data_IF_954953858580
#
_entry.id   IF_954953858580
#
_cell.length_a   1.000
_cell.length_b   1.000
_cell.length_c   1.000
_cell.angle_alpha   90.00
_cell.angle_beta   90.00
_cell.angle_gamma   90.00
#
_symmetry.space_group_name_H-M   'P 1'
#
loop_
_entity.id
_entity.type
_entity.pdbx_description
1 polymer ?
#
# COMPACT_ATOMS: atom_id res chain seq x y z
N UNK A 1 15.45 -2.35 13.83
CA UNK A 1 13.82 -2.87 13.78
C UNK A 1 13.98 -2.28 12.10
N UNK A 2 12.79 -3.40 11.65
CA UNK A 2 12.56 -3.78 10.51
C UNK A 2 12.19 -2.28 8.82
N UNK A 3 12.79 -2.36 8.17
CA UNK A 3 11.95 -1.42 6.89
C UNK A 3 11.04 -2.46 6.63
N UNK A 4 9.55 -1.72 7.10
CA UNK A 4 8.18 -1.97 6.35
C UNK A 4 7.93 -1.51 5.40
N UNK A 5 7.32 -2.34 3.92
CA UNK A 5 6.93 -1.96 2.89
C UNK A 5 5.29 -1.95 2.80
N UNK A 6 5.11 -0.77 2.31
CA UNK A 6 3.27 -0.73 2.34
C UNK A 6 3.20 -0.89 0.75
N UNK A 7 2.32 -1.77 0.34
CA UNK A 7 2.51 -1.31 -1.19
C UNK A 7 0.82 -1.40 -1.38
N UNK A 8 0.63 0.03 -2.16
CA UNK A 8 -1.16 0.33 -2.49
C UNK A 8 -1.62 -0.23 -3.85
N UNK A 9 -2.18 -0.58 -4.11
CA UNK A 9 -2.51 -1.58 -5.53
C UNK A 9 -3.53 -0.62 -5.99
N UNK A 10 -3.30 0.88 -6.35
CA UNK A 10 -3.96 1.39 -6.65
C UNK A 10 -5.17 1.56 -8.46
N UNK A 11 -4.02 1.18 -9.22
CA UNK A 11 -4.84 1.29 -10.82
C UNK A 11 -4.89 -0.41 -11.17
N UNK A 12 -5.70 -0.84 -11.58
CA UNK A 12 -5.77 -2.11 -12.35
C UNK A 12 -4.83 -2.11 -13.05
N UNK A 13 -4.98 -1.20 -14.35
CA UNK A 13 -4.04 -1.51 -15.54
C UNK A 13 -2.65 -1.03 -14.93
N UNK A 14 -1.99 -0.14 -14.36
CA UNK A 14 -0.96 0.70 -14.79
C UNK A 14 -1.38 2.53 -14.81
N UNK A 15 -0.25 3.02 -15.23
CA UNK A 15 -0.62 4.46 -15.48
C UNK A 15 0.96 4.71 -16.74
N UNK A 16 1.78 3.45 -17.09
CA UNK A 16 2.79 3.92 -18.35
C UNK A 16 2.18 5.02 -19.42
N UNK A 17 1.29 4.45 -19.89
CA UNK A 17 0.41 4.97 -21.07
C UNK A 17 -0.76 5.32 -21.05
N UNK A 18 -1.44 5.91 -22.06
CA UNK A 18 -2.40 6.93 -21.79
C UNK A 18 -4.13 5.61 -21.81
N UNK A 19 -3.45 4.67 -22.44
CA UNK A 19 -4.23 3.19 -22.33
C UNK A 19 -4.63 2.65 -21.26
N UNK A 20 -3.80 2.95 -20.63
CA UNK A 20 -3.69 2.35 -19.33
C UNK A 20 -4.21 2.97 -18.43
N UNK A 21 -4.01 4.34 -19.12
CA UNK A 21 -4.86 5.38 -17.66
C UNK A 21 -6.10 5.28 -17.62
N UNK A 22 -6.71 5.13 -19.31
CA UNK A 22 -8.04 5.02 -19.52
C UNK A 22 -8.90 3.92 -18.95
N UNK A 23 -8.46 2.56 -19.50
CA UNK A 23 -8.81 1.10 -18.50
C UNK A 23 -9.16 1.60 -17.28
N UNK A 24 -7.92 1.58 -16.69
CA UNK A 24 -7.64 2.21 -15.19
C UNK A 24 -8.83 2.88 -14.91
N UNK A 25 -9.15 4.31 -15.58
CA UNK A 25 -10.22 4.59 -15.08
C UNK A 25 -11.37 4.39 -14.69
N UNK A 26 -11.88 3.72 -16.91
CA UNK A 26 -12.85 2.90 -16.30
C UNK A 26 -13.33 1.49 -15.21
N UNK A 27 -12.29 1.29 -15.21
CA UNK A 27 -12.66 0.22 -13.91
C UNK A 27 -12.86 0.43 -12.73
N UNK A 28 -11.84 1.86 -12.18
CA UNK A 28 -12.55 2.42 -11.48
C UNK A 28 -13.89 2.82 -11.26
N UNK A 29 -14.30 3.19 -11.78
CA UNK A 29 -15.48 4.00 -11.87
C UNK A 29 -16.77 3.17 -12.14
N UNK A 30 -16.73 2.12 -13.36
CA UNK A 30 -17.79 1.33 -13.47
C UNK A 30 -17.37 -0.17 -13.96
N UNK A 31 -18.33 -0.86 -13.57
CA UNK A 31 -18.25 -2.50 -13.74
C UNK A 31 -17.29 -2.88 -15.22
N UNK A 32 -16.59 -2.66 -14.91
CA UNK A 32 -15.73 -3.30 -16.16
C UNK A 32 -14.80 -4.69 -15.58
N UNK A 33 -14.63 -5.54 -16.40
CA UNK A 33 -14.28 -6.92 -16.25
C UNK A 33 -13.12 -7.28 -16.05
N UNK A 34 -12.08 -7.88 -14.97
CA UNK A 34 -10.70 -7.79 -15.06
C UNK A 34 -9.74 -8.33 -16.34
N UNK A 35 -9.84 -8.09 -17.51
CA UNK A 35 -9.47 -8.43 -18.48
C UNK A 35 -7.80 -8.07 -18.18
N UNK A 36 -7.14 -9.66 -18.51
CA UNK A 36 -5.46 -10.39 -18.61
C UNK A 36 -4.77 -9.62 -19.50
N UNK A 37 -5.92 -10.52 -20.39
CA UNK A 37 -5.37 -10.21 -21.86
C UNK A 37 -4.84 -8.59 -22.53
N UNK A 38 -5.58 -7.30 -21.67
CA UNK A 38 -5.46 -5.85 -21.77
C UNK A 38 -4.01 -5.43 -20.63
N UNK A 39 -3.41 -6.44 -19.54
CA UNK A 39 -2.32 -5.86 -18.98
C UNK A 39 -2.84 -6.23 -17.22
N UNK A 40 -4.15 -6.34 -17.01
CA UNK A 40 -4.67 -5.73 -16.00
C UNK A 40 -3.55 -6.96 -14.55
N UNK A 41 -3.39 -5.78 -13.76
CA UNK A 41 -2.58 -6.27 -12.84
C UNK A 41 -1.21 -6.61 -13.18
N UNK A 42 -0.93 -6.67 -14.45
CA UNK A 42 0.80 -7.10 -15.16
C UNK A 42 1.52 -6.01 -14.41
N UNK A 43 1.53 -4.77 -13.95
CA UNK A 43 2.65 -4.49 -13.50
C UNK A 43 2.71 -4.50 -12.11
N UNK A 44 1.62 -4.81 -11.51
CA UNK A 44 1.53 -5.37 -9.95
C UNK A 44 2.49 -6.75 -9.53
N UNK A 45 2.11 -7.56 -10.81
CA UNK A 45 2.61 -8.90 -11.14
C UNK A 45 4.23 -8.90 -10.96
N UNK A 46 4.90 -7.83 -12.09
CA UNK A 46 5.82 -7.30 -12.32
C UNK A 46 7.14 -7.08 -11.08
N UNK A 47 6.14 -5.91 -10.31
CA UNK A 47 6.88 -5.24 -8.89
C UNK A 47 6.64 -6.84 -7.84
N UNK A 48 5.84 -7.36 -7.48
CA UNK A 48 6.05 -8.55 -6.87
C UNK A 48 7.09 -9.29 -6.91
N UNK A 49 7.23 -9.83 -8.15
CA UNK A 49 8.73 -10.81 -8.59
C UNK A 49 9.73 -9.85 -8.67
N UNK A 50 9.74 -8.50 -8.40
CA UNK A 50 11.10 -8.36 -7.55
C UNK A 50 10.98 -8.08 -5.94
N UNK A 51 10.18 -7.73 -5.83
CA UNK A 51 10.00 -8.11 -4.45
C UNK A 51 10.73 -9.57 -4.10
N UNK A 52 10.10 -10.53 -4.15
CA UNK A 52 10.37 -11.91 -4.40
C UNK A 52 11.58 -12.23 -4.44
N UNK A 53 12.35 -11.50 -5.94
CA UNK A 53 13.73 -11.55 -5.78
C UNK A 53 15.04 -10.78 -5.00
N UNK A 54 14.57 -10.04 -3.94
CA UNK A 54 14.96 -9.19 -3.54
C UNK A 54 14.65 -9.56 -1.96
N UNK A 55 13.66 -10.70 -1.69
CA UNK A 55 13.43 -11.24 -0.52
C UNK A 55 12.80 -10.84 0.29
N UNK A 56 11.70 -9.56 -0.24
CA UNK A 56 11.10 -8.38 0.81
C UNK A 56 9.54 -8.96 0.44
N UNK A 57 9.02 -9.14 2.04
CA UNK A 57 7.86 -9.34 2.83
C UNK A 57 7.11 -8.07 2.61
N UNK A 58 6.45 -8.04 2.70
CA UNK A 58 5.18 -6.42 2.47
C UNK A 58 3.86 -6.46 2.98
N UNK A 59 3.33 -5.71 3.29
CA UNK A 59 1.59 -5.35 3.37
C UNK A 59 0.91 -4.77 1.92
N UNK A 60 0.50 -5.43 1.26
CA UNK A 60 -0.04 -5.48 -0.12
C UNK A 60 -1.36 -5.35 0.26
N UNK A 61 -2.15 -3.74 -0.17
CA UNK A 61 -3.21 -3.32 -0.15
C UNK A 61 -4.03 -3.42 -1.54
N UNK A 62 -5.15 -3.99 -1.41
CA UNK A 62 -6.29 -4.25 -2.99
C UNK A 62 -7.22 -2.94 -2.46
N UNK A 63 -7.57 -2.62 -3.23
CA UNK A 63 -9.07 -2.12 -3.41
C UNK A 63 -10.09 -3.05 -4.12
N UNK A 64 -11.20 -2.63 -4.04
CA UNK A 64 -12.33 -3.48 -4.87
C UNK A 64 -11.95 -3.60 -6.13
N UNK A 65 -11.54 -2.62 -6.98
CA UNK A 65 -11.23 -1.94 -8.35
C UNK A 65 -10.20 -2.93 -8.73
N UNK A 66 -9.00 -3.45 -8.00
CA UNK A 66 -8.04 -3.98 -7.84
C UNK A 66 -7.60 -4.92 -7.49
N UNK A 67 -8.66 -5.77 -6.88
CA UNK A 67 -8.51 -7.52 -6.31
C UNK A 67 -7.73 -8.26 -7.85
N UNK A 68 -6.87 -9.18 -6.72
CA UNK A 68 -5.92 -9.78 -7.88
C UNK A 68 -7.04 -10.99 -8.89
N UNK A 69 -6.33 -11.47 -9.51
CA UNK A 69 -7.16 -12.69 -10.42
C UNK A 69 -7.00 -13.92 -9.20
N UNK A 70 -7.68 -14.63 -9.65
CA UNK A 70 -8.05 -15.97 -8.31
C UNK A 70 -6.85 -16.69 -8.13
N UNK A 71 -6.56 -17.06 -9.42
CA UNK A 71 -5.08 -18.10 -9.38
C UNK A 71 -4.10 -17.32 -9.00
N UNK A 72 -4.19 -16.10 -8.42
CA UNK A 72 -2.69 -15.49 -7.41
C UNK A 72 -3.22 -16.49 -5.98
N UNK A 73 -4.34 -16.56 -5.25
CA UNK A 73 -4.78 -16.67 -4.00
C UNK A 73 -4.31 -18.19 -4.00
N UNK A 74 -3.72 -18.26 -2.67
CA UNK A 74 -2.38 -19.51 -2.38
C UNK A 74 -1.49 -19.69 -3.41
N UNK A 75 -0.56 -18.86 -4.09
CA UNK A 75 0.26 -19.36 -4.28
C UNK A 75 1.10 -18.28 -3.39
N UNK A 76 2.43 -18.81 -4.16
CA UNK A 76 3.74 -17.65 -3.45
C UNK A 76 4.05 -16.26 -3.48
N UNK A 77 3.59 -15.62 -4.94
CA UNK A 77 3.22 -14.38 -5.13
C UNK A 77 2.53 -13.35 -4.32
N UNK A 78 1.30 -14.11 -3.43
CA UNK A 78 0.32 -13.08 -2.40
C UNK A 78 0.93 -14.19 -0.97
N UNK A 79 0.89 -15.16 -1.13
CA UNK A 79 1.40 -16.39 0.38
C UNK A 79 2.34 -15.71 1.17
N UNK A 80 3.70 -14.99 0.77
CA UNK A 80 4.55 -14.71 1.55
C UNK A 80 4.26 -13.12 1.95
N UNK A 81 3.52 -12.13 2.05
CA UNK A 81 2.95 -11.09 1.88
C UNK A 81 1.70 -11.08 3.13
N UNK A 82 1.63 -9.64 3.71
CA UNK A 82 0.79 -9.49 4.13
C UNK A 82 -0.47 -9.28 3.63
N UNK A 83 -1.73 -9.57 3.61
CA UNK A 83 -2.62 -8.63 2.50
C UNK A 83 -3.89 -7.86 3.40
N UNK A 84 -4.33 -6.56 2.95
CA UNK A 84 -4.87 -5.39 3.55
C UNK A 84 -5.81 -5.44 2.56
N UNK A 85 -6.64 -4.54 2.83
CA UNK A 85 -7.83 -3.89 2.54
C UNK A 85 -7.21 -2.51 2.38
N UNK A 86 -7.30 -1.68 0.80
CA UNK A 86 -7.09 0.07 0.69
C UNK A 86 -8.39 0.11 0.65
N UNK A 87 -9.54 0.68 1.71
CA UNK A 87 -10.67 1.30 1.69
C UNK A 87 -10.60 2.41 0.96
N UNK A 88 -12.34 2.22 -0.06
CA UNK A 88 -12.01 3.58 -0.74
C UNK A 88 -13.44 3.89 0.22
N UNK A 89 -14.68 3.24 0.38
CA UNK A 89 -15.77 3.84 0.59
C UNK A 89 -16.18 3.77 2.52
N UNK A 90 -15.26 4.91 2.81
CA UNK A 90 -15.39 5.37 4.08
C UNK A 90 -16.56 6.36 5.07
N UNK A 91 -17.28 5.96 4.00
CA UNK A 91 -18.52 7.70 4.26
C UNK A 91 -19.33 7.21 5.54
N UNK A 92 -19.52 6.01 6.19
CA UNK A 92 -19.99 4.99 7.46
C UNK A 92 -19.23 4.30 7.72
N UNK A 93 -19.23 3.53 9.04
CA UNK A 93 -19.21 2.58 9.11
C UNK A 93 -19.24 0.99 8.37
N UNK A 94 -21.03 1.09 8.28
CA UNK A 94 -21.67 0.07 7.23
C UNK A 94 -21.06 0.13 5.73
N UNK A 95 -20.49 1.23 5.00
CA UNK A 95 -19.83 1.21 4.21
C UNK A 95 -18.88 0.13 4.12
N UNK A 96 -18.05 0.73 5.19
CA UNK A 96 -16.49 0.14 5.42
C UNK A 96 -16.69 -1.40 5.56
N UNK A 97 -17.58 -1.75 6.43
CA UNK A 97 -18.22 -3.42 6.80
C UNK A 97 -18.55 -3.93 5.53
N UNK A 98 -19.10 -3.24 4.51
CA UNK A 98 -19.82 -3.87 3.58
C UNK A 98 -18.82 -4.11 2.63
N UNK A 99 -18.02 -3.14 2.22
CA UNK A 99 -16.94 -3.21 1.25
C UNK A 99 -15.72 -4.23 1.70
N UNK A 100 -15.46 -4.03 2.77
CA UNK A 100 -14.40 -5.20 3.75
C UNK A 100 -14.59 -6.62 3.68
N UNK A 101 -16.30 -6.99 3.75
CA UNK A 101 -16.97 -7.88 3.81
C UNK A 101 -17.20 -8.67 2.44
N UNK A 102 -16.99 -7.71 1.46
CA UNK A 102 -16.61 -8.49 0.21
C UNK A 102 -15.78 -8.41 -0.70
N UNK A 103 -14.18 -7.60 0.33
CA UNK A 103 -12.80 -7.86 -0.36
C UNK A 103 -12.41 -9.54 0.26
N UNK A 104 -12.92 -9.58 1.93
CA UNK A 104 -12.81 -10.79 2.58
C UNK A 104 -13.30 -11.95 1.61
N UNK A 105 -14.56 -12.05 1.76
CA UNK A 105 -14.93 -13.47 0.71
C UNK A 105 -14.63 -13.53 -0.60
N UNK A 106 -14.01 -12.47 -1.36
CA UNK A 106 -13.36 -12.69 -2.43
C UNK A 106 -11.93 -13.35 -2.14
N UNK A 107 -10.89 -12.74 -1.06
CA UNK A 107 -9.64 -12.66 -0.59
C UNK A 107 -9.49 -14.41 -0.49
N UNK A 108 -10.20 -15.20 0.24
CA UNK A 108 -10.53 -16.07 0.76
C UNK A 108 -9.26 -17.14 -0.43
N UNK A 109 -8.72 -18.31 0.27
CA UNK A 109 -8.54 -18.34 1.78
C UNK A 109 -7.83 -17.70 2.62
N UNK A 110 -7.30 -16.61 1.68
CA UNK A 110 -6.56 -15.40 2.64
C UNK A 110 -7.14 -14.70 3.38
N UNK A 111 -6.65 -14.28 4.96
CA UNK A 111 -7.23 -13.66 5.76
C UNK A 111 -7.21 -11.95 5.43
N UNK A 112 -7.80 -10.92 5.52
CA UNK A 112 -7.45 -9.56 5.56
C UNK A 112 -6.56 -9.34 6.50
N UNK A 113 -5.63 -9.08 7.13
CA UNK A 113 -4.46 -8.57 8.20
C UNK A 113 -4.77 -7.34 8.79
N UNK A 114 -5.15 -6.59 7.88
CA UNK A 114 -5.42 -4.87 7.95
C UNK A 114 -6.47 -4.14 7.15
N UNK A 115 -6.64 -2.98 7.18
CA UNK A 115 -6.89 -1.86 6.46
C UNK A 115 -6.23 -0.61 6.64
N UNK A 116 -6.51 0.09 5.60
CA UNK A 116 -5.77 1.40 5.41
C UNK A 116 -6.83 2.35 4.02
N UNK A 117 -6.60 3.82 4.51
CA UNK A 117 -7.41 4.53 3.41
C UNK A 117 -6.83 4.84 2.59
N UNK A 118 -7.65 4.49 1.03
CA UNK A 118 -7.09 5.30 -0.36
C UNK A 118 -7.09 6.67 -0.10
N UNK A 119 -6.22 7.42 0.04
CA UNK A 119 -6.00 8.98 -0.42
C UNK A 119 -6.33 9.23 1.37
N UNK A 120 -5.32 10.26 1.07
CA UNK A 120 -5.38 11.77 2.42
C UNK A 120 -6.32 13.06 2.11
N UNK A 121 -7.10 13.37 1.51
CA UNK A 121 -7.70 14.82 1.33
C UNK A 121 -8.60 15.00 -0.04
N UNK A 122 -9.10 16.31 -0.50
CA UNK A 122 -10.40 16.70 -1.07
C UNK A 122 -10.41 15.70 -2.25
N UNK A 123 -9.38 15.69 -2.57
CA UNK A 123 -10.04 14.67 -4.22
C UNK A 123 -10.52 13.84 -4.34
N UNK A 124 -11.66 13.70 -5.33
CA UNK A 124 -12.07 12.01 -5.54
C UNK A 124 -11.37 11.46 -6.79
N UNK A 125 -11.05 10.88 -5.62
CA UNK A 125 -10.23 9.62 -7.11
C UNK A 125 -10.73 8.97 -7.72
N UNK A 126 -12.32 8.24 -7.21
CA UNK A 126 -12.90 7.21 -8.18
C UNK A 126 -14.55 7.48 -7.70
N UNK A 127 -15.65 6.75 -7.93
CA UNK A 127 -16.96 6.45 -8.00
C UNK A 127 -17.51 6.40 -6.56
N UNK A 128 -16.92 5.55 -5.68
CA UNK A 128 -16.94 4.98 -4.47
C UNK A 128 -15.88 5.64 -3.21
N UNK A 129 -15.10 6.18 -4.03
CA UNK A 129 -13.85 6.81 -2.94
C UNK A 129 -14.79 8.19 -2.31
N UNK A 130 -14.45 7.91 -1.05
CA UNK A 130 -15.22 8.60 0.24
C UNK A 130 -13.26 9.44 0.52
N UNK A 131 -13.58 11.28 0.22
CA UNK A 131 -11.91 11.88 0.06
C UNK A 131 -11.49 12.07 1.74
N UNK A 132 -12.87 12.44 2.48
CA UNK A 132 -11.73 12.38 3.94
C UNK A 132 -10.94 11.75 4.52
N UNK A 133 -9.96 12.05 5.48
CA UNK A 133 -9.08 11.45 5.90
C UNK A 133 -9.58 11.61 7.50
N UNK A 134 -9.56 10.33 8.32
CA UNK A 134 -10.27 10.63 9.44
C UNK A 134 -9.21 9.35 10.07
N UNK A 135 -8.34 9.57 10.65
CA UNK A 135 -7.53 8.38 11.09
C UNK A 135 -8.07 7.84 12.47
N UNK A 136 -8.23 8.77 13.59
CA UNK A 136 -9.23 8.30 14.77
C UNK A 136 -10.33 7.32 14.55
N UNK A 137 -11.48 7.77 13.76
CA UNK A 137 -12.38 7.16 13.25
C UNK A 137 -11.91 5.89 12.70
N UNK A 138 -11.47 5.77 11.97
CA UNK A 138 -10.57 4.38 11.43
C UNK A 138 -10.03 3.48 12.23
N UNK A 139 -9.55 4.41 13.34
CA UNK A 139 -9.03 2.83 14.50
C UNK A 139 -10.03 2.45 15.26
N UNK A 140 -10.63 3.36 15.39
CA UNK A 140 -12.22 2.54 16.37
C UNK A 140 -12.95 1.66 15.62
N UNK A 141 -13.01 2.04 14.07
CA UNK A 141 -14.01 1.13 13.53
C UNK A 141 -13.30 -0.46 13.06
N UNK A 142 -11.56 -0.25 13.01
CA UNK A 142 -10.77 -1.27 13.24
C UNK A 142 -11.02 -2.21 14.45
N UNK A 143 -11.02 -1.57 15.20
CA UNK A 143 -11.90 -2.36 16.87
C UNK A 143 -13.12 -3.22 16.34
N UNK A 144 -14.20 -2.26 15.84
CA UNK A 144 -15.28 -3.02 15.79
C UNK A 144 -15.14 -3.79 14.62
N UNK A 145 -14.42 -3.28 13.61
CA UNK A 145 -14.75 -4.56 12.51
C UNK A 145 -13.72 -5.79 12.79
N UNK A 146 -13.03 -5.77 13.91
CA UNK A 146 -11.81 -6.95 14.50
C UNK A 146 -10.32 -7.05 13.44
N UNK A 147 -10.64 -5.95 12.38
CA UNK A 147 -9.32 -5.84 11.66
C UNK A 147 -8.38 -4.44 11.77
N UNK A 148 -7.21 -3.93 12.01
CA UNK A 148 -7.19 -3.21 12.65
C UNK A 148 -6.70 -1.81 11.54
N UNK A 149 -6.58 -0.87 12.21
CA UNK A 149 -6.15 0.31 10.79
C UNK A 149 -4.29 0.76 10.97
N UNK A 150 -3.96 -0.61 10.37
CA UNK A 150 -2.40 -0.46 10.56
C UNK A 150 -1.50 0.77 10.45
N UNK A 151 -2.08 1.31 9.29
CA UNK A 151 -0.83 2.38 8.14
C UNK A 151 -1.69 3.68 8.24
N UNK A 152 -1.04 4.92 8.49
CA UNK A 152 -1.70 5.95 8.45
C UNK A 152 -1.64 6.50 6.62
N UNK A 153 -1.50 8.09 6.32
CA UNK A 153 -0.77 8.54 5.36
C UNK A 153 0.03 9.80 5.12
N UNK A 154 0.50 9.97 6.62
CA UNK A 154 1.24 11.49 6.65
C UNK A 154 2.67 11.10 6.62
N UNK A 155 3.27 11.82 6.04
CA UNK A 155 4.53 12.01 5.15
C UNK A 155 5.45 12.11 6.70
N UNK A 156 6.47 11.05 6.31
CA UNK A 156 7.64 10.91 7.26
C UNK A 156 8.44 11.98 6.84
N UNK A 157 9.03 13.56 7.58
CA UNK A 157 9.68 14.13 7.14
C UNK A 157 10.56 14.07 8.27
N UNK A 158 11.95 15.33 8.00
CA UNK A 158 12.82 15.05 8.87
C UNK A 158 12.59 15.93 10.74
N UNK A 159 11.64 16.70 10.24
CA UNK A 159 10.91 17.08 11.52
C UNK A 159 9.55 16.50 12.11
N UNK A 160 9.31 15.18 11.31
CA UNK A 160 8.43 14.48 12.43
C UNK A 160 9.03 13.79 13.67
N UNK A 161 8.36 14.85 14.56
CA UNK A 161 8.52 13.90 15.67
C UNK A 161 8.12 12.20 16.04
N UNK A 162 8.69 11.35 17.00
CA UNK A 162 8.76 10.28 16.98
C UNK A 162 7.12 9.90 17.52
N UNK A 163 6.18 9.66 16.57
CA UNK A 163 4.97 9.15 17.26
C UNK A 163 5.80 8.20 18.30
N UNK A 164 5.09 8.06 19.36
CA UNK A 164 4.79 7.27 20.11
C UNK A 164 4.32 5.67 19.29
N UNK A 165 5.06 4.47 18.82
CA UNK A 165 4.77 3.28 18.77
C UNK A 165 3.22 2.92 19.19
N UNK A 166 2.02 3.91 19.05
CA UNK A 166 0.66 3.65 19.78
C UNK A 166 0.44 2.06 18.94
N UNK A 167 0.29 0.80 20.42
CA UNK A 167 -0.41 -0.05 19.70
C UNK A 167 -0.87 -0.45 18.83
N UNK A 168 0.07 -1.04 17.64
CA UNK A 168 -0.60 -1.19 16.60
C UNK A 168 -1.06 -0.10 15.61
N UNK A 169 -0.36 1.22 15.37
CA UNK A 169 -0.68 1.71 14.09
C UNK A 169 0.76 2.89 14.05
N UNK A 170 0.83 3.00 12.90
CA UNK A 170 2.19 3.78 12.32
C UNK A 170 1.28 5.09 11.11
N UNK A 171 1.52 6.42 11.79
CA UNK A 171 0.98 7.40 10.76
C UNK A 171 1.83 7.92 10.16
N UNK A 172 2.97 7.61 10.31
CA UNK A 172 3.80 8.46 9.35
C UNK A 172 4.47 7.62 8.32
N UNK A 173 4.22 7.56 7.04
CA UNK A 173 5.39 6.75 6.13
C UNK A 173 6.22 7.86 5.20
N UNK A 174 7.36 7.16 4.37
CA UNK A 174 8.02 7.42 3.72
C UNK A 174 7.84 6.94 2.38
N UNK A 175 7.35 8.05 1.59
CA UNK A 175 6.40 8.07 0.03
C UNK A 175 7.81 8.36 -0.84
N UNK A 176 8.30 7.26 -1.34
CA UNK A 176 9.19 6.92 -2.05
C UNK A 176 8.77 7.53 -3.87
N UNK A 177 7.72 7.62 -4.12
CA UNK A 177 7.14 8.56 -5.25
C UNK A 177 6.58 9.76 -5.17
N UNK A 178 7.13 10.17 -4.28
CA UNK A 178 6.92 11.84 -3.83
C UNK A 178 8.19 12.13 -4.03
N UNK A 179 8.22 13.44 -4.75
CA UNK A 179 8.76 14.96 -4.33
C UNK A 179 8.63 15.89 -3.67
N UNK A 180 9.38 15.55 -2.29
CA UNK A 180 9.28 15.95 -1.39
C UNK A 180 9.91 18.13 -1.26
N UNK A 181 9.24 18.88 -0.48
CA UNK A 181 10.09 20.35 -0.67
C UNK A 181 11.04 20.04 -0.21
N UNK A 182 12.79 20.62 -0.50
CA UNK A 182 14.13 20.10 -0.16
C UNK A 182 14.56 20.03 0.70
N UNK A 183 14.25 20.74 1.84
CA UNK A 183 14.24 21.22 3.13
C UNK A 183 13.80 19.95 4.23
N UNK A 184 13.10 19.52 3.97
CA UNK A 184 12.08 18.33 5.02
C UNK A 184 12.10 17.08 4.30
N UNK A 185 12.65 16.46 3.05
CA UNK A 185 13.29 15.05 2.73
C UNK A 185 14.22 14.72 3.52
N UNK A 186 13.48 13.42 3.73
CA UNK A 186 14.51 12.52 4.26
C UNK A 186 15.64 11.88 3.08
N UNK A 187 17.18 11.98 3.43
CA UNK A 187 17.85 10.55 2.14
C UNK A 187 17.21 9.33 2.54
N UNK A 188 17.67 8.80 1.79
CA UNK A 188 17.68 7.01 1.66
C UNK A 188 18.27 6.26 2.92
N UNK A 189 19.49 6.98 2.44
CA UNK A 189 20.50 7.10 3.86
C UNK A 189 19.97 7.04 5.30
N UNK A 190 19.62 8.37 5.42
CA UNK A 190 18.61 8.67 6.95
C UNK A 190 17.56 7.89 7.20
N UNK A 191 16.69 6.96 6.19
CA UNK A 191 15.46 6.67 6.54
C UNK A 191 15.94 4.79 6.63
N UNK A 192 17.42 4.38 6.11
CA UNK A 192 17.67 2.86 6.09
C UNK A 192 18.54 3.06 8.15
N UNK A 193 18.95 4.29 8.29
CA UNK A 193 19.73 4.89 9.53
C UNK A 193 18.40 4.58 10.78
N UNK A 194 17.53 5.46 10.76
CA UNK A 194 16.36 5.29 11.07
C UNK A 194 15.73 3.94 11.71
N UNK A 195 15.39 3.01 10.65
CA UNK A 195 15.23 1.72 10.57
C UNK A 195 15.71 1.01 11.69
N UNK A 196 17.50 1.12 11.81
CA UNK A 196 17.57 0.36 12.95
C UNK A 196 17.17 0.76 14.70
N UNK A 197 16.72 1.68 14.36
CA UNK A 197 16.35 2.22 16.15
C UNK A 197 14.37 1.92 16.13
N UNK A 198 13.96 1.81 15.01
CA UNK A 198 12.50 1.81 14.95
C UNK A 198 12.05 1.51 13.77
N UNK A 199 10.30 0.85 13.64
CA UNK A 199 9.99 0.27 12.48
C UNK A 199 9.83 2.10 11.63
N UNK A 200 10.42 1.69 10.17
CA UNK A 200 10.23 2.63 9.31
C UNK A 200 9.33 2.21 8.19
N UNK A 201 7.91 2.88 8.02
CA UNK A 201 6.92 3.03 6.99
C UNK A 201 7.09 3.51 5.79
N UNK A 202 7.56 2.48 4.06
CA UNK A 202 7.56 3.00 3.14
C UNK A 202 6.88 2.47 2.35
N UNK A 203 6.10 3.37 1.55
CA UNK A 203 4.77 3.66 0.74
C UNK A 203 5.04 3.49 -0.37
N UNK A 204 4.69 2.55 -1.45
CA UNK A 204 5.29 2.97 -2.70
C UNK A 204 3.77 2.28 -3.83
N UNK A 205 3.78 2.81 -5.01
CA UNK A 205 2.64 2.25 -5.58
C UNK A 205 3.07 1.94 -7.16
N UNK A 206 2.70 0.25 -6.91
CA UNK A 206 3.38 -0.40 -8.17
C UNK A 206 3.22 -0.07 -9.50
N UNK A 207 1.90 0.85 -9.55
CA UNK A 207 1.59 1.76 -10.65
C UNK A 207 2.84 2.28 -11.00
N UNK A 208 3.21 3.34 -10.14
CA UNK A 208 4.47 4.67 -9.95
C UNK A 208 5.58 3.71 -10.22
N UNK A 209 5.67 2.90 -9.74
CA UNK A 209 7.10 2.07 -9.57
C UNK A 209 7.54 1.55 -11.13
N UNK A 210 6.49 1.09 -12.21
CA UNK A 210 6.76 0.94 -13.16
C UNK A 210 6.59 1.81 -14.56
N UNK A 211 5.71 2.70 -14.06
CA UNK A 211 5.62 3.73 -14.80
C UNK A 211 6.85 5.26 -14.74
N UNK A 212 7.63 5.34 -13.91
CA UNK A 212 8.60 6.12 -13.33
C UNK A 212 9.56 5.46 -12.90
N UNK A 213 11.19 5.93 -13.76
CA UNK A 213 11.95 5.37 -13.56
C UNK A 213 13.19 6.10 -12.17
N UNK A 214 12.73 7.33 -11.92
CA UNK A 214 13.21 7.82 -10.57
C UNK A 214 12.46 7.06 -9.32
N UNK A 215 11.29 6.54 -9.52
CA UNK A 215 11.04 5.68 -8.32
C UNK A 215 11.44 4.34 -8.97
N UNK A 216 11.56 3.61 -9.49
CA UNK A 216 11.99 2.07 -9.75
C UNK A 216 13.64 2.39 -9.12
N UNK A 217 14.37 3.33 -9.66
CA UNK A 217 15.67 3.63 -8.81
C UNK A 217 15.81 3.89 -7.47
N UNK A 218 15.28 4.84 -6.87
CA UNK A 218 14.77 4.75 -5.72
C UNK A 218 14.75 3.81 -4.77
N UNK A 219 13.82 2.94 -5.41
CA UNK A 219 13.03 1.34 -4.08
C UNK A 219 14.58 0.43 -4.38
N UNK A 220 15.38 0.53 -5.61
CA UNK A 220 15.82 -0.39 -6.15
C UNK A 220 17.13 0.25 -5.24
N UNK A 221 17.74 1.47 -4.75
CA UNK A 221 18.56 2.17 -3.88
C UNK A 221 18.27 1.62 -2.80
N UNK A 222 17.16 2.33 -2.38
CA UNK A 222 16.38 1.87 -1.19
C UNK A 222 17.11 0.42 -0.17
N UNK A 223 16.95 -0.50 -0.78
CA UNK A 223 16.97 -1.70 -1.15
C UNK A 223 18.70 -2.78 -0.90
N UNK A 224 19.00 -1.81 -1.69
CA UNK A 224 20.68 -1.70 -1.44
C UNK A 224 21.57 -1.53 -0.40
N UNK A 225 21.04 0.28 0.03
CA UNK A 225 21.37 1.26 1.34
C UNK A 225 20.76 -0.22 2.06
N UNK A 226 19.59 -0.42 2.47
CA UNK A 226 19.45 -1.56 3.39
C UNK A 226 20.37 -2.62 3.74
N UNK A 227 20.42 -3.21 2.69
CA UNK A 227 22.19 -4.37 2.45
C UNK A 227 23.28 -4.16 3.12
N UNK A 228 23.13 -2.49 2.72
CA UNK A 228 24.54 -2.35 3.19
C UNK A 228 24.51 -2.09 4.31
N UNK A 229 23.84 -1.47 5.21
CA UNK A 229 23.93 -1.61 6.41
C UNK A 229 22.58 -2.63 7.33
N UNK A 230 22.56 -3.63 7.07
CA UNK A 230 22.49 -4.27 7.51
C UNK A 230 20.92 -4.70 7.95
N UNK A 231 19.90 -3.54 7.31
CA UNK A 231 18.65 -3.79 8.01
C UNK A 231 17.56 -4.63 6.96
N UNK A 232 16.83 -5.40 7.47
CA UNK A 232 16.11 -6.28 7.44
C UNK A 232 14.65 -5.32 6.71
N UNK A 233 14.43 -6.25 5.65
CA UNK A 233 12.88 -5.93 5.24
C UNK A 233 12.16 -6.79 5.64
N UNK A 234 10.62 -6.32 6.72
CA UNK A 234 9.56 -7.64 7.37
C UNK A 234 8.99 -6.64 7.33
N UNK A 235 7.17 -7.18 8.01
CA UNK A 235 5.63 -7.41 8.28
C UNK A 235 5.90 -6.89 9.74
N UNK A 236 4.87 -5.90 10.15
CA UNK A 236 4.33 -5.78 11.43
C UNK A 236 3.48 -6.88 11.34
N UNK A 237 3.61 -8.21 12.78
CA UNK A 237 2.65 -8.79 13.17
C UNK A 237 1.50 -8.13 13.76
N UNK A 238 0.40 -8.81 12.98
CA UNK A 238 -1.59 -8.67 13.63
C UNK A 238 -1.65 -9.30 14.90
N UNK A 239 -1.21 -9.72 15.80
CA UNK A 239 -1.83 -10.58 16.89
C UNK A 239 -3.35 -10.42 17.22
#
# INVERSE_FOLDING_TARGET
>A
MPLVLRVDVDKPYGRENIIQKVLSKIREDYWFPPLVSLGYLSHVKKFLKFLESENIHAHIYFRRCTLPPKEWLGTSILSQHSIGHHAEDTRSFEALASEYEIIQKYMRPIKIASFNKHGSGNLKLGRYHYPLYEPDQYREWGQELGVPFLFGNEELVSRSIPYPEYIGYYPNMYWIDRTYNESEQLNLEEIVKLATDRNIIVIIHPANYIADKQVERRMKELVSIARKYKVQWGTIEVN
#
